data_IF_575639089914
#
_entry.id   IF_575639089914
#
_cell.length_a   1.000
_cell.length_b   1.000
_cell.length_c   1.000
_cell.angle_alpha   90.00
_cell.angle_beta   90.00
_cell.angle_gamma   90.00
#
_symmetry.space_group_name_H-M   'P 1'
#
loop_
_entity.id
_entity.type
_entity.pdbx_description
1 polymer ?
#
# COMPACT_ATOMS: atom_id res chain seq x y z
N UNK A 1 -20.46 22.58 5.63
CA UNK A 1 -20.15 21.42 6.08
C UNK A 1 -19.09 20.93 7.03
N UNK A 2 -20.08 20.01 7.88
CA UNK A 2 -19.80 19.96 9.44
C UNK A 2 -18.20 19.18 9.51
N UNK A 3 -17.48 19.74 10.70
CA UNK A 3 -16.07 19.26 10.93
C UNK A 3 -15.98 17.66 11.00
N UNK A 4 -16.74 16.77 11.41
CA UNK A 4 -17.38 15.72 11.56
C UNK A 4 -17.50 14.82 9.76
N UNK A 5 -18.09 15.32 8.93
CA UNK A 5 -18.45 15.05 7.62
C UNK A 5 -16.28 15.07 6.92
N UNK A 6 -15.89 16.28 7.11
CA UNK A 6 -14.22 16.51 6.82
C UNK A 6 -13.71 15.66 7.32
N UNK A 7 -13.90 14.78 8.16
CA UNK A 7 -12.95 13.76 9.00
C UNK A 7 -13.16 12.37 8.70
N UNK A 8 -14.41 12.09 8.84
CA UNK A 8 -14.92 11.11 7.92
C UNK A 8 -14.38 10.85 6.71
N UNK A 9 -14.49 11.33 5.72
CA UNK A 9 -14.39 11.57 4.14
C UNK A 9 -12.68 11.34 4.35
N UNK A 10 -12.29 12.06 5.36
CA UNK A 10 -10.68 11.69 5.18
C UNK A 10 -9.92 10.51 5.16
N UNK A 11 -10.86 9.79 6.27
CA UNK A 11 -10.52 8.38 6.92
C UNK A 11 -10.87 7.37 5.58
N UNK A 12 -12.05 7.39 4.98
CA UNK A 12 -12.56 6.62 3.88
C UNK A 12 -11.90 6.89 2.20
N UNK A 13 -11.47 8.33 2.42
CA UNK A 13 -10.15 8.66 1.13
C UNK A 13 -9.24 7.49 1.67
N UNK A 14 -8.49 7.46 2.82
CA UNK A 14 -7.19 6.65 3.23
C UNK A 14 -6.98 5.51 2.82
N UNK A 15 -8.24 4.93 3.37
CA UNK A 15 -8.68 3.69 2.80
C UNK A 15 -8.74 3.17 1.10
N UNK A 16 -9.07 4.26 0.41
CA UNK A 16 -9.52 3.44 -0.85
C UNK A 16 -8.49 3.95 -1.52
N UNK A 17 -7.38 5.12 -1.12
CA UNK A 17 -5.93 5.26 -1.22
C UNK A 17 -5.20 3.90 -1.13
N UNK A 18 -5.38 3.04 0.27
CA UNK A 18 -4.53 1.81 0.44
C UNK A 18 -4.47 0.83 -0.55
N UNK A 19 -6.32 0.62 -0.87
CA UNK A 19 -6.84 -0.46 -1.67
C UNK A 19 -6.14 -0.34 -2.99
N UNK A 20 -6.37 1.00 -3.25
CA UNK A 20 -5.68 1.25 -5.11
C UNK A 20 -3.98 0.58 -5.09
N UNK A 21 -3.09 0.93 -4.27
CA UNK A 21 -1.40 0.55 -3.90
C UNK A 21 -1.70 -0.76 -3.81
N UNK A 22 -2.53 -1.12 -2.90
CA UNK A 22 -2.39 -2.80 -3.52
C UNK A 22 -3.40 -3.53 -4.21
N UNK A 23 -4.08 -3.26 -5.28
CA UNK A 23 -4.56 -3.65 -6.31
C UNK A 23 -3.23 -3.10 -7.27
N UNK A 24 -2.43 -2.03 -7.36
CA UNK A 24 -1.83 -1.89 -8.16
C UNK A 24 -0.11 -2.37 -8.15
N UNK A 25 0.20 -2.75 -6.52
CA UNK A 25 1.02 -4.19 -6.27
C UNK A 25 1.21 -5.20 -6.74
N UNK A 26 -0.50 -5.64 -7.04
CA UNK A 26 -0.66 -6.99 -7.10
C UNK A 26 -0.71 -6.98 -8.82
N UNK A 27 -1.14 -6.23 -9.51
CA UNK A 27 -1.48 -5.89 -11.12
C UNK A 27 0.72 -5.66 -11.46
N UNK A 28 1.45 -4.93 -10.67
CA UNK A 28 2.51 -4.96 -11.34
C UNK A 28 3.10 -6.70 -10.70
N UNK A 29 2.97 -7.35 -10.14
CA UNK A 29 3.57 -8.57 -9.98
C UNK A 29 3.03 -9.62 -11.13
N UNK A 30 1.48 -9.45 -11.08
CA UNK A 30 1.04 -10.43 -12.48
C UNK A 30 2.13 -9.58 -13.92
N UNK A 31 2.32 -8.81 -14.14
CA UNK A 31 2.65 -7.85 -14.82
C UNK A 31 4.12 -8.16 -15.13
N UNK A 32 5.19 -8.50 -13.72
CA UNK A 32 6.53 -8.97 -13.88
C UNK A 32 6.85 -9.97 -14.26
N UNK A 33 5.59 -11.10 -13.76
CA UNK A 33 5.45 -12.91 -14.29
C UNK A 33 5.24 -12.70 -15.94
N UNK A 34 4.70 -12.12 -15.86
CA UNK A 34 4.75 -12.16 -17.90
C UNK A 34 5.73 -11.53 -18.81
N UNK A 35 6.31 -10.12 -18.20
CA UNK A 35 7.80 -10.04 -18.81
C UNK A 35 8.78 -11.01 -18.38
N UNK A 36 8.80 -12.03 -17.47
CA UNK A 36 9.73 -12.81 -17.09
C UNK A 36 9.55 -14.09 -18.16
N UNK A 37 8.58 -14.49 -18.37
CA UNK A 37 7.97 -15.62 -19.10
C UNK A 37 8.62 -15.09 -21.23
N UNK A 38 8.45 -13.53 -20.63
CA UNK A 38 9.18 -13.07 -22.66
C UNK A 38 11.02 -12.70 -22.05
N UNK A 39 11.43 -13.29 -21.43
CA UNK A 39 12.68 -13.05 -21.52
C UNK A 39 13.41 -11.63 -20.99
N UNK A 40 12.35 -10.88 -20.77
CA UNK A 40 12.51 -9.47 -20.28
C UNK A 40 13.12 -9.00 -18.94
N UNK A 41 14.29 -9.81 -18.20
CA UNK A 41 14.34 -10.27 -16.95
C UNK A 41 14.86 -8.86 -16.17
N UNK A 42 15.40 -7.22 -16.72
CA UNK A 42 15.47 -6.14 -15.99
C UNK A 42 13.95 -5.25 -15.85
N UNK A 43 12.93 -5.53 -16.72
CA UNK A 43 12.19 -5.06 -16.87
C UNK A 43 10.99 -5.67 -15.42
N UNK A 44 11.12 -7.09 -15.63
CA UNK A 44 10.54 -8.01 -14.71
C UNK A 44 11.38 -7.83 -13.34
N UNK A 45 12.39 -7.42 -12.85
CA UNK A 45 13.05 -7.09 -11.63
C UNK A 45 12.47 -5.71 -11.39
N UNK A 46 12.37 -4.62 -12.52
CA UNK A 46 11.77 -3.55 -11.93
C UNK A 46 10.55 -3.12 -11.38
N UNK A 47 9.32 -4.19 -12.35
CA UNK A 47 8.14 -3.89 -12.08
C UNK A 47 7.80 -4.68 -10.42
N UNK A 48 8.85 -5.71 -9.99
CA UNK A 48 8.98 -6.55 -9.16
C UNK A 48 9.14 -5.68 -7.54
N UNK A 49 10.30 -4.79 -7.98
CA UNK A 49 10.58 -3.89 -6.97
C UNK A 49 9.80 -2.67 -7.09
N UNK A 50 9.24 -2.28 -8.37
CA UNK A 50 7.69 -1.16 -8.11
C UNK A 50 6.42 -2.01 -7.46
N UNK A 51 6.30 -2.97 -7.17
CA UNK A 51 5.26 -3.94 -6.47
C UNK A 51 5.29 -4.00 -5.31
N UNK A 52 6.52 -4.12 -4.85
CA UNK A 52 7.37 -4.22 -3.67
C UNK A 52 7.09 -2.64 -2.98
N UNK A 53 7.29 -1.77 -3.80
CA UNK A 53 7.57 -0.33 -3.11
C UNK A 53 6.12 -0.07 -2.92
N UNK A 54 4.90 -0.39 -3.71
CA UNK A 54 3.79 -0.12 -3.60
C UNK A 54 2.66 -0.83 -2.68
N UNK A 55 3.09 -2.49 -2.24
CA UNK A 55 2.76 -2.71 -0.84
C UNK A 55 3.25 -2.17 0.08
N UNK A 56 4.63 -1.46 0.04
CA UNK A 56 4.82 -0.72 1.68
C UNK A 56 4.66 0.34 1.39
N UNK A 57 4.33 1.04 0.48
CA UNK A 57 3.17 2.15 0.73
C UNK A 57 1.74 2.03 1.04
N UNK A 58 1.12 0.69 0.57
CA UNK A 58 -0.08 0.54 1.14
C UNK A 58 0.05 0.17 3.23
N UNK A 59 1.14 -0.71 3.12
CA UNK A 59 1.16 -0.92 4.78
C UNK A 59 1.57 0.51 5.34
N UNK A 60 1.77 1.72 5.43
CA UNK A 60 1.64 2.94 5.74
C UNK A 60 1.19 3.32 7.11
N UNK A 61 -0.19 3.00 6.13
CA UNK A 61 -1.73 3.02 8.04
C UNK A 61 -1.54 1.72 8.31
N UNK A 62 -1.26 0.70 8.47
CA UNK A 62 -1.24 -0.19 9.24
C UNK A 62 0.11 -0.10 10.03
N UNK A 63 1.06 0.39 9.66
CA UNK A 63 2.21 0.54 10.44
C UNK A 63 2.21 1.75 11.39
N UNK A 64 1.09 2.65 11.00
CA UNK A 64 0.86 3.72 12.01
C UNK A 64 -0.36 3.24 13.44
N UNK A 65 -0.99 2.42 12.85
CA UNK A 65 -1.92 1.94 13.70
C UNK A 65 -1.00 0.60 14.92
N UNK A 66 -0.26 0.25 14.30
CA UNK A 66 1.11 -0.57 15.15
C UNK A 66 1.55 -0.45 15.76
N UNK A 67 2.33 0.81 15.50
CA UNK A 67 2.93 2.04 16.46
C UNK A 67 2.46 2.57 17.28
N UNK A 68 1.22 3.04 16.93
CA UNK A 68 -0.23 3.64 18.19
C UNK A 68 -0.75 2.57 19.33
N UNK A 69 -0.72 1.47 19.13
CA UNK A 69 -1.43 0.59 19.55
C UNK A 69 -0.21 -0.29 20.46
N UNK A 70 1.08 -0.12 20.04
CA UNK A 70 2.46 -0.44 20.88
C UNK A 70 2.66 0.64 21.80
N UNK A 71 2.77 2.18 21.62
CA UNK A 71 2.91 2.97 22.31
C UNK A 71 1.62 3.37 23.32
N UNK A 72 0.56 2.96 23.16
CA UNK A 72 -0.31 2.93 24.21
C UNK A 72 0.17 2.11 25.17
N UNK A 73 0.54 0.21 24.42
CA UNK A 73 0.68 -0.76 25.60
C UNK A 73 1.51 -0.53 26.69
N UNK A 74 2.57 0.42 26.24
CA UNK A 74 4.04 0.79 27.01
C UNK A 74 3.50 1.76 28.01
N UNK A 75 2.34 2.51 27.50
CA UNK A 75 2.04 3.47 28.45
C UNK A 75 1.33 2.96 29.89
N UNK A 76 0.84 2.02 30.13
CA UNK A 76 0.06 1.23 30.99
C UNK A 76 1.33 0.03 31.38
#
# INVERSE_FOLDING_TARGET
>A
MNLEEKMISREISQIIVTIAFFYSSIICHFKAMELFEEDKLLYALFLWLCSFTSFCGGLRFQIAKIIYKIKDLKKK
#
